data_IF_304457405567
#
_entry.id   IF_304457405567
#
_cell.length_a   1.000
_cell.length_b   1.000
_cell.length_c   1.000
_cell.angle_alpha   90.00
_cell.angle_beta   90.00
_cell.angle_gamma   90.00
#
_symmetry.space_group_name_H-M   'P 1'
#
loop_
_entity.id
_entity.type
_entity.pdbx_description
1 polymer ?
#
# COMPACT_ATOMS: atom_id res chain seq x y z
N UNK A 1 1.93 24.68 -10.01
CA UNK A 1 1.66 23.70 -9.35
C UNK A 1 0.73 22.88 -10.17
N UNK A 2 1.69 21.98 -10.26
CA UNK A 2 0.91 20.71 -10.94
C UNK A 2 -0.35 20.32 -10.52
N UNK A 3 -1.61 20.19 -11.00
CA UNK A 3 -2.87 19.79 -10.27
C UNK A 3 -2.88 17.97 -10.12
N UNK A 4 -3.75 17.45 -9.41
CA UNK A 4 -3.23 16.19 -8.87
C UNK A 4 -3.85 14.98 -10.32
N UNK A 5 -4.46 15.72 -10.84
CA UNK A 5 -4.90 14.97 -12.72
C UNK A 5 -3.45 15.13 -13.47
N UNK A 6 -2.58 16.30 -13.34
CA UNK A 6 -1.54 16.23 -14.21
C UNK A 6 -0.85 15.24 -13.02
N UNK A 7 -0.59 15.27 -12.49
CA UNK A 7 0.42 14.26 -11.50
C UNK A 7 0.01 12.83 -11.73
N UNK A 8 -1.73 12.79 -11.72
CA UNK A 8 -1.58 11.18 -12.22
C UNK A 8 -1.05 10.74 -13.79
N UNK A 9 -1.42 11.71 -14.31
CA UNK A 9 -1.54 11.60 -15.69
C UNK A 9 0.55 11.18 -16.01
N UNK A 10 1.26 11.96 -15.29
CA UNK A 10 2.73 11.75 -15.28
C UNK A 10 3.13 10.61 -14.81
N UNK A 11 2.55 10.17 -13.64
CA UNK A 11 2.46 8.65 -13.37
C UNK A 11 2.46 8.04 -13.90
N UNK A 12 1.29 7.67 -14.57
CA UNK A 12 0.74 6.70 -15.53
C UNK A 12 2.06 6.86 -16.98
N UNK A 13 2.51 7.58 -17.62
CA UNK A 13 2.99 8.32 -18.19
C UNK A 13 4.59 7.06 -17.66
N UNK A 14 4.54 7.43 -16.78
CA UNK A 14 6.12 7.05 -15.95
C UNK A 14 5.85 5.60 -15.70
N UNK A 15 4.95 4.98 -15.79
CA UNK A 15 4.82 3.45 -15.35
C UNK A 15 4.60 2.54 -16.60
N UNK A 16 4.14 3.40 -18.09
CA UNK A 16 4.26 2.78 -19.02
C UNK A 16 5.52 2.58 -19.63
N UNK A 17 6.77 3.09 -19.05
CA UNK A 17 7.76 3.84 -19.59
C UNK A 17 8.79 2.30 -18.94
N UNK A 18 8.14 2.19 -17.62
CA UNK A 18 8.88 1.13 -17.03
C UNK A 18 9.52 1.57 -15.70
N UNK A 19 9.54 2.95 -15.24
CA UNK A 19 9.83 3.45 -14.22
C UNK A 19 9.43 2.87 -12.61
N UNK A 20 10.26 2.15 -12.50
CA UNK A 20 9.51 1.39 -11.12
C UNK A 20 8.96 2.15 -9.89
N UNK A 21 9.28 3.39 -9.59
CA UNK A 21 8.66 4.10 -8.04
C UNK A 21 7.66 4.13 -9.18
N UNK A 22 7.38 5.13 -10.30
CA UNK A 22 5.75 5.51 -10.99
C UNK A 22 5.17 4.36 -10.56
N UNK A 23 5.30 2.93 -10.77
CA UNK A 23 4.18 1.74 -10.46
C UNK A 23 3.94 1.76 -9.35
N UNK A 24 4.72 1.86 -8.36
CA UNK A 24 4.16 2.05 -7.32
C UNK A 24 3.17 3.35 -6.56
N UNK A 25 3.26 3.96 -7.14
CA UNK A 25 2.56 4.97 -7.51
C UNK A 25 1.12 4.96 -7.79
N UNK A 26 1.24 4.45 -9.21
CA UNK A 26 -0.02 4.30 -9.92
C UNK A 26 -0.83 3.16 -8.97
N UNK A 27 -0.30 1.96 -8.75
CA UNK A 27 -1.06 1.60 -7.63
C UNK A 27 -2.06 2.39 -6.87
N UNK A 28 -1.41 3.65 -5.78
CA UNK A 28 -1.71 4.15 -4.86
C UNK A 28 -3.41 4.99 -5.42
N UNK A 29 -3.06 5.32 -6.88
CA UNK A 29 -3.67 6.05 -7.83
C UNK A 29 -5.41 5.17 -7.81
N UNK A 30 -4.77 3.67 -8.27
CA UNK A 30 -5.64 2.83 -8.46
C UNK A 30 -6.79 1.92 -7.56
N UNK A 31 -6.09 2.45 -6.43
CA UNK A 31 -6.64 2.43 -5.30
C UNK A 31 -7.77 3.52 -4.77
N UNK A 32 -7.19 4.61 -4.67
CA UNK A 32 -7.98 5.48 -4.43
C UNK A 32 -8.60 6.49 -5.51
N UNK A 33 -8.22 6.25 -6.65
CA UNK A 33 -9.42 6.88 -7.37
C UNK A 33 -8.93 8.57 -7.55
N UNK A 34 -8.00 8.89 -7.28
CA UNK A 34 -7.60 10.21 -7.02
C UNK A 34 -7.24 10.61 -8.46
N UNK A 35 -7.17 12.35 -8.83
CA UNK A 35 -6.89 12.36 -10.39
C UNK A 35 -7.31 11.91 -11.65
N UNK A 36 -8.30 11.72 -11.51
CA UNK A 36 -8.90 11.05 -12.28
C UNK A 36 -9.25 9.30 -12.85
N UNK A 37 -8.10 8.90 -11.93
CA UNK A 37 -8.05 7.26 -11.97
C UNK A 37 -9.02 6.83 -11.96
N UNK A 38 -9.54 5.48 -12.51
CA UNK A 38 -10.37 4.78 -12.44
C UNK A 38 -10.31 3.84 -11.49
N UNK A 39 -10.45 3.63 -10.29
CA UNK A 39 -10.45 2.83 -9.36
C UNK A 39 -10.52 1.24 -9.61
N UNK A 40 -9.62 0.49 -9.49
CA UNK A 40 -9.43 -1.24 -10.00
C UNK A 40 -8.24 -1.71 -8.60
N UNK A 41 -8.86 -2.18 -7.68
CA UNK A 41 -7.83 -2.85 -6.37
C UNK A 41 -7.94 -3.91 -7.31
N UNK A 42 -8.23 -4.64 -7.50
CA UNK A 42 -7.49 -6.02 -7.91
C UNK A 42 -6.07 -5.73 -8.99
N UNK A 43 -6.20 -4.64 -9.96
CA UNK A 43 -5.10 -4.62 -10.60
C UNK A 43 -3.76 -3.58 -9.78
N UNK A 44 -4.28 -2.88 -9.11
CA UNK A 44 -3.55 -2.58 -8.31
C UNK A 44 -2.59 -3.03 -7.05
N UNK A 45 -3.65 -4.52 -6.30
CA UNK A 45 -3.09 -5.34 -5.80
C UNK A 45 -1.60 -6.20 -7.03
N UNK A 46 -2.52 -6.88 -8.11
CA UNK A 46 -1.23 -7.34 -9.03
C UNK A 46 -0.07 -6.67 -9.06
N UNK A 47 -0.38 -5.21 -9.31
CA UNK A 47 1.22 -4.28 -9.41
C UNK A 47 1.89 -4.26 -8.26
N UNK A 48 1.40 -4.19 -6.74
CA UNK A 48 2.10 -3.87 -5.84
C UNK A 48 2.47 -5.44 -5.32
N UNK A 49 2.04 -6.61 -5.70
CA UNK A 49 2.88 -7.51 -5.96
C UNK A 49 4.26 -8.07 -6.66
N UNK A 50 3.96 -7.43 -7.33
CA UNK A 50 5.34 -6.97 -8.64
C UNK A 50 6.23 -5.97 -7.28
N UNK A 51 6.00 -4.94 -7.57
CA UNK A 51 6.81 -4.30 -6.56
C UNK A 51 7.44 -4.48 -5.50
N UNK A 52 6.64 -5.79 -4.89
CA UNK A 52 7.13 -6.27 -3.18
C UNK A 52 7.63 -7.44 -3.66
N UNK A 53 8.03 -8.04 -4.56
CA UNK A 53 9.04 -8.87 -5.15
C UNK A 53 10.38 -7.67 -5.49
N UNK A 54 10.68 -6.82 -5.87
CA UNK A 54 11.46 -5.82 -6.23
C UNK A 54 12.05 -5.28 -4.85
N UNK A 55 11.24 -5.80 -3.71
CA UNK A 55 11.66 -5.19 -2.33
C UNK A 55 11.58 -3.49 -2.09
N UNK A 56 10.12 -3.00 -2.37
CA UNK A 56 9.89 -1.76 -2.64
C UNK A 56 8.83 -1.45 -1.25
N UNK A 57 10.10 -0.94 -0.09
CA UNK A 57 9.28 -0.64 0.81
C UNK A 57 8.08 -0.02 1.33
N UNK A 58 7.79 1.10 0.24
CA UNK A 58 6.07 1.43 -0.32
C UNK A 58 5.06 0.54 -0.23
N UNK A 59 5.73 -0.08 -1.46
CA UNK A 59 4.33 -1.27 -2.02
C UNK A 59 4.59 -1.91 -0.83
N UNK A 60 5.30 -2.37 -0.10
CA UNK A 60 5.02 -3.51 0.95
C UNK A 60 3.53 -3.12 2.25
N UNK A 61 4.07 -1.48 2.33
CA UNK A 61 3.04 -1.05 3.29
C UNK A 61 1.65 -1.04 2.80
N UNK A 62 1.57 -0.87 1.55
CA UNK A 62 0.18 -0.53 0.55
C UNK A 62 -0.45 -2.15 0.25
N UNK A 63 0.62 -2.85 0.38
CA UNK A 63 -0.20 -4.12 -0.06
C UNK A 63 -0.59 -4.79 1.24
N UNK A 64 -0.02 -4.24 2.56
CA UNK A 64 -0.48 -4.48 3.86
C UNK A 64 -1.60 -4.02 3.83
N UNK A 65 -1.74 -3.31 3.50
CA UNK A 65 -2.97 -2.53 3.99
C UNK A 65 -4.31 -2.87 3.09
N UNK A 66 -3.88 -3.33 1.54
CA UNK A 66 -4.92 -4.43 1.29
C UNK A 66 -5.24 -5.61 1.73
N UNK A 67 -4.08 -6.05 1.90
CA UNK A 67 -4.27 -7.16 3.37
C UNK A 67 -5.17 -7.19 4.76
N UNK A 68 -4.62 -6.22 4.95
CA UNK A 68 -5.37 -5.94 6.48
C UNK A 68 -7.15 -5.90 6.24
N UNK A 69 -7.68 -5.16 5.35
CA UNK A 69 -8.92 -4.78 5.07
C UNK A 69 -9.40 -5.42 4.48
N UNK A 70 -8.71 -6.61 3.38
CA UNK A 70 -9.51 -7.45 2.40
C UNK A 70 -9.78 -6.33 0.87
N UNK A 71 -8.72 -5.28 0.49
CA UNK A 71 -8.96 -4.46 -0.79
C UNK A 71 -8.46 -4.95 -1.93
N UNK A 72 -9.29 -5.52 -2.69
CA UNK A 72 -8.39 -6.12 -3.65
C UNK A 72 -8.15 -7.66 -4.10
N UNK A 73 -8.00 -7.99 -2.33
CA UNK A 73 -7.71 -9.54 -2.38
C UNK A 73 -8.21 -9.90 -1.10
N UNK A 74 -7.96 -11.08 -0.49
CA UNK A 74 -8.83 -11.39 -0.04
C UNK A 74 -8.21 -10.92 1.66
N UNK A 75 -9.04 -10.78 2.29
CA UNK A 75 -8.36 -10.79 4.08
C UNK A 75 -7.26 -11.41 4.68
N UNK A 76 -6.14 -10.91 5.19
CA UNK A 76 -5.21 -11.58 5.39
C UNK A 76 -4.23 -10.58 6.37
N UNK A 77 -4.51 -10.83 7.70
CA UNK A 77 -4.02 -10.05 8.89
C UNK A 77 -2.57 -10.27 8.96
N UNK A 78 -2.42 -11.55 9.08
CA UNK A 78 -0.90 -11.93 9.14
C UNK A 78 -0.22 -11.50 8.41
N UNK A 79 -0.43 -11.74 7.05
CA UNK A 79 0.30 -11.38 5.48
C UNK A 79 0.79 -9.85 5.77
N UNK A 80 -0.15 -8.94 6.21
CA UNK A 80 -0.52 -7.60 6.13
C UNK A 80 0.68 -7.30 8.05
N UNK A 81 0.37 -7.77 8.59
CA UNK A 81 1.63 -7.64 9.56
C UNK A 81 2.88 -8.25 8.87
N UNK A 82 3.21 -8.99 8.26
CA UNK A 82 4.49 -9.28 7.81
C UNK A 82 4.95 -8.27 6.88
N UNK A 83 3.87 -7.95 6.18
CA UNK A 83 4.47 -7.04 5.46
C UNK A 83 4.78 -5.47 5.63
N UNK A 84 3.66 -4.99 7.10
CA UNK A 84 4.33 -3.88 7.74
C UNK A 84 5.90 -4.40 7.99
N UNK A 85 6.15 -5.29 8.72
CA UNK A 85 7.50 -5.34 9.16
C UNK A 85 8.54 -5.38 8.27
N UNK A 86 8.31 -6.02 6.98
CA UNK A 86 9.18 -5.70 6.24
C UNK A 86 9.32 -4.45 5.33
N UNK A 87 8.22 -3.19 5.57
CA UNK A 87 8.32 -2.17 4.69
C UNK A 87 9.00 -1.07 6.21
N UNK A 88 9.19 -1.77 7.49
CA UNK A 88 9.79 -1.34 8.45
C UNK A 88 11.52 -0.87 8.07
N UNK A 89 11.43 -2.46 7.65
CA UNK A 89 13.12 -2.75 7.60
C UNK A 89 14.01 -2.19 6.22
N UNK A 90 13.00 -2.18 5.52
CA UNK A 90 13.11 -1.24 4.34
C UNK A 90 13.61 0.43 4.70
N UNK A 91 12.98 0.80 5.97
CA UNK A 91 12.99 2.02 6.28
C UNK A 91 12.10 2.69 5.53
N UNK A 92 10.32 2.77 5.22
CA UNK A 92 9.61 3.50 5.03
C UNK A 92 9.20 3.95 6.49
N UNK A 93 8.60 5.30 6.47
CA UNK A 93 7.94 5.56 7.79
C UNK A 93 6.57 4.94 7.92
N UNK A 94 5.91 5.23 7.00
CA UNK A 94 4.46 4.39 7.52
C UNK A 94 4.29 2.76 7.53
N UNK A 95 5.37 2.52 6.83
CA UNK A 95 5.17 0.79 7.14
C UNK A 95 5.71 0.91 9.00
N UNK A 96 6.67 1.05 9.59
CA UNK A 96 7.35 1.35 10.50
C UNK A 96 6.10 1.59 12.03
N UNK A 97 5.17 2.70 11.50
CA UNK A 97 4.07 3.09 12.23
C UNK A 97 2.65 1.96 12.05
N UNK A 98 2.61 1.52 11.01
CA UNK A 98 1.48 0.19 10.99
C UNK A 98 2.28 -0.76 11.92
N UNK A 99 3.53 -1.06 11.38
CA UNK A 99 4.09 -2.37 12.26
C UNK A 99 4.18 -2.53 13.42
N UNK A 100 4.28 -0.86 14.30
CA UNK A 100 4.19 -0.89 15.69
C UNK A 100 2.42 -1.18 15.85
N UNK A 101 1.48 -0.49 15.27
CA UNK A 101 0.37 -0.57 15.40
C UNK A 101 -0.42 -2.06 15.52
N UNK A 102 0.32 -3.04 14.79
CA UNK A 102 0.14 -4.39 14.87
C UNK A 102 0.85 -5.05 15.86
N UNK A 103 2.00 -4.88 16.25
CA UNK A 103 2.55 -5.06 17.85
C UNK A 103 1.46 -4.95 19.07
N UNK A 104 0.92 -3.15 18.74
CA UNK A 104 -0.08 -3.39 19.83
C UNK A 104 -1.07 -4.13 19.62
N UNK A 105 -1.33 -4.45 18.78
CA UNK A 105 -2.82 -5.00 18.16
C UNK A 105 -2.97 -6.68 18.92
N UNK A 106 -1.66 -6.89 18.77
CA UNK A 106 -1.25 -8.45 19.06
C UNK A 106 -1.13 -8.56 20.41
N UNK A 107 -0.90 -7.58 21.45
CA UNK A 107 -1.24 -7.82 22.80
C UNK A 107 -2.25 -7.41 23.24
N UNK A 108 -2.71 -7.33 22.55
CA UNK A 108 -4.41 -7.42 22.58
C UNK A 108 -4.98 -5.90 23.60
N UNK A 109 -4.18 -4.90 22.86
CA UNK A 109 -4.56 -3.27 23.36
C UNK A 109 -4.87 -2.43 22.28
N UNK A 110 -4.83 -1.58 22.23
CA UNK A 110 -4.41 -0.76 21.48
C UNK A 110 -5.44 -0.51 20.18
N UNK A 111 -4.94 -1.16 19.16
CA UNK A 111 -5.71 -1.53 18.13
C UNK A 111 -6.83 -2.33 17.91
N UNK A 112 -7.17 -3.10 18.77
CA UNK A 112 -8.22 -3.97 19.14
C UNK A 112 -9.63 -3.32 19.95
N UNK A 113 -8.73 -2.27 21.12
CA UNK A 113 -9.80 -1.42 21.65
C UNK A 113 -10.19 -0.36 20.84
N UNK A 114 -9.29 0.67 19.95
CA UNK A 114 -9.61 1.09 19.21
C UNK A 114 -11.05 0.79 18.00
N UNK A 115 -11.06 -0.73 17.45
CA UNK A 115 -11.81 -1.18 16.70
C UNK A 115 -13.17 -1.28 17.30
N UNK A 116 -13.19 -1.78 18.81
CA UNK A 116 -14.20 -2.02 19.36
C UNK A 116 -14.98 -0.89 19.72
N UNK A 117 -14.51 0.97 19.71
CA UNK A 117 -15.22 1.75 20.10
C UNK A 117 -16.23 2.34 18.92
#
# INVERSE_FOLDING_TARGET
MASEEQEYKDVLGGAERGDESAKTRLAWYMLSGRGGAAVNAKGAVALLEERVKDRDAEAMWMLGVCCEFGIGIEQDIERASKLYGQSKEGGNMIGEKLAENGKVNERGSGYLRINSL
#
